data_IF_843245346798
#
_entry.id   IF_843245346798
#
_cell.length_a   1.000
_cell.length_b   1.000
_cell.length_c   1.000
_cell.angle_alpha   90.00
_cell.angle_beta   90.00
_cell.angle_gamma   90.00
#
_symmetry.space_group_name_H-M   'P 1'
#
loop_
_entity.id
_entity.type
_entity.pdbx_description
1 polymer ?
#
# COMPACT_ATOMS: atom_id res chain seq x y z
N UNK A 1 -2.09 16.98 12.79
CA UNK A 1 -1.96 15.03 12.81
C UNK A 1 -0.12 15.27 12.97
N UNK A 2 0.50 14.21 13.21
CA UNK A 2 1.98 13.62 13.35
C UNK A 2 2.40 13.44 11.93
N UNK A 3 3.60 14.15 11.67
CA UNK A 3 4.25 13.71 10.43
C UNK A 3 4.14 12.29 10.04
N UNK A 4 4.72 11.34 9.25
CA UNK A 4 4.70 9.75 9.17
C UNK A 4 6.53 10.01 8.25
N UNK A 5 6.24 11.24 7.16
CA UNK A 5 7.63 10.79 6.40
C UNK A 5 7.45 12.44 5.84
N UNK A 6 8.60 12.70 5.14
CA UNK A 6 8.73 14.17 4.30
C UNK A 6 10.12 13.76 3.31
N UNK A 7 9.37 13.81 2.09
CA UNK A 7 10.65 14.16 0.80
C UNK A 7 10.98 15.50 0.61
N UNK A 8 12.27 16.12 0.50
CA UNK A 8 13.17 16.98 -0.20
C UNK A 8 13.72 17.27 -0.76
N UNK A 9 13.02 17.40 -2.31
CA UNK A 9 13.71 17.73 -3.00
C UNK A 9 14.27 16.27 -3.78
N UNK A 10 13.35 15.34 -3.44
CA UNK A 10 13.82 13.63 -4.18
C UNK A 10 13.93 13.54 -5.40
N UNK A 11 15.18 13.61 -5.88
CA UNK A 11 15.57 11.94 -7.38
C UNK A 11 15.53 10.97 -7.68
N UNK A 12 15.27 10.29 -8.25
CA UNK A 12 15.36 8.94 -8.70
C UNK A 12 15.63 8.92 -10.12
N UNK A 13 16.85 7.50 -10.54
CA UNK A 13 17.03 7.32 -12.04
C UNK A 13 17.37 5.61 -12.18
N UNK A 14 17.17 5.20 -13.00
CA UNK A 14 17.77 3.55 -13.48
C UNK A 14 18.60 3.95 -14.58
N UNK A 15 19.86 4.05 -14.05
CA UNK A 15 20.98 4.23 -15.15
C UNK A 15 20.51 5.75 -15.94
N UNK A 16 20.62 6.11 -16.78
CA UNK A 16 20.50 7.48 -17.05
C UNK A 16 18.85 8.05 -17.65
N UNK A 17 17.71 7.43 -16.88
CA UNK A 17 16.64 7.88 -17.16
C UNK A 17 16.26 7.91 -15.76
N UNK A 18 16.18 8.98 -15.51
CA UNK A 18 15.48 9.80 -14.44
C UNK A 18 14.06 9.72 -14.38
N UNK A 19 13.26 9.00 -13.29
CA UNK A 19 12.19 8.37 -12.92
C UNK A 19 11.42 9.47 -12.08
N UNK A 20 11.92 10.08 -11.27
CA UNK A 20 11.43 10.63 -10.23
C UNK A 20 12.27 12.22 -10.34
N UNK A 21 11.67 13.18 -9.99
CA UNK A 21 12.88 14.63 -10.14
C UNK A 21 11.70 15.78 -9.45
N UNK A 22 12.87 15.97 -8.58
CA UNK A 22 12.48 17.21 -7.46
C UNK A 22 11.27 17.02 -7.01
N UNK A 23 11.27 15.95 -6.13
CA UNK A 23 9.87 15.53 -5.53
C UNK A 23 9.68 16.07 -3.83
N UNK A 24 9.05 17.05 -3.53
CA UNK A 24 8.51 16.97 -2.40
C UNK A 24 6.95 16.20 -1.80
N UNK A 25 7.36 15.81 -0.93
CA UNK A 25 6.08 14.79 -0.89
C UNK A 25 5.68 14.52 0.86
N UNK A 26 4.94 14.78 1.29
CA UNK A 26 4.49 15.26 2.85
C UNK A 26 3.65 13.67 3.33
N UNK A 27 3.34 12.98 4.38
CA UNK A 27 2.58 12.37 4.38
C UNK A 27 2.30 12.42 5.85
N UNK A 28 1.28 12.22 6.11
CA UNK A 28 0.68 12.66 8.02
C UNK A 28 -0.09 11.31 8.54
N UNK A 29 0.02 10.84 10.04
CA UNK A 29 -0.76 10.38 10.18
C UNK A 29 -2.79 10.85 9.68
N UNK A 30 -3.40 9.44 9.62
CA UNK A 30 -4.68 9.84 8.81
C UNK A 30 -4.86 9.83 7.48
N UNK A 31 -3.97 9.94 6.25
CA UNK A 31 -3.89 10.48 5.43
C UNK A 31 -4.77 9.26 4.57
N UNK A 32 -5.42 9.57 3.70
CA UNK A 32 -5.35 8.46 2.71
C UNK A 32 -5.52 9.02 1.32
N UNK A 33 -4.02 8.60 0.53
CA UNK A 33 -3.49 9.17 -0.66
C UNK A 33 -3.65 8.55 -1.86
N UNK A 34 -4.29 8.91 -2.66
CA UNK A 34 -4.62 7.96 -4.01
C UNK A 34 -3.35 8.63 -4.81
N UNK A 35 -2.34 7.48 -5.32
CA UNK A 35 -1.32 7.84 -6.24
C UNK A 35 -1.48 7.72 -7.66
N UNK A 36 -2.04 8.27 -8.47
CA UNK A 36 -1.96 8.16 -9.74
C UNK A 36 -0.90 9.00 -10.83
N UNK A 37 -1.23 8.62 -12.18
CA UNK A 37 -0.16 9.24 -13.21
C UNK A 37 -0.47 8.17 -14.06
N UNK A 38 0.19 8.65 -15.21
CA UNK A 38 0.76 7.22 -16.33
C UNK A 38 1.72 6.11 -15.95
N UNK A 39 1.59 5.04 -16.97
CA UNK A 39 2.61 3.82 -16.44
C UNK A 39 3.67 4.29 -16.71
N UNK A 40 4.70 3.76 -16.37
CA UNK A 40 6.66 4.73 -16.16
C UNK A 40 6.11 5.99 -15.85
N UNK A 41 5.51 6.31 -14.84
CA UNK A 41 5.37 7.79 -14.38
C UNK A 41 5.80 8.26 -13.07
N UNK A 42 6.44 6.73 -11.86
CA UNK A 42 6.94 6.84 -11.31
C UNK A 42 6.69 6.37 -10.56
N UNK A 43 5.26 6.02 -10.19
CA UNK A 43 4.33 5.35 -9.01
C UNK A 43 4.90 4.49 -8.36
N UNK A 44 5.30 3.71 -8.62
CA UNK A 44 5.95 1.89 -7.99
C UNK A 44 7.10 2.59 -7.99
N UNK A 45 8.25 3.16 -8.35
CA UNK A 45 9.57 3.74 -7.98
C UNK A 45 9.42 4.46 -6.32
N UNK A 46 8.25 5.37 -6.93
CA UNK A 46 7.97 6.18 -5.36
C UNK A 46 7.74 5.27 -4.15
N UNK A 47 6.54 4.36 -4.75
CA UNK A 47 6.77 3.40 -3.27
C UNK A 47 7.59 2.38 -2.98
N UNK A 48 8.52 2.04 -3.91
CA UNK A 48 9.90 1.73 -3.32
C UNK A 48 11.10 2.21 -2.60
N UNK A 49 11.06 3.49 -2.90
CA UNK A 49 11.69 4.37 -1.97
C UNK A 49 11.27 4.76 -0.49
N UNK A 50 9.82 4.61 -0.74
CA UNK A 50 9.39 4.73 0.54
C UNK A 50 9.66 3.68 1.70
N UNK A 51 9.85 2.17 0.70
CA UNK A 51 10.33 0.53 1.26
C UNK A 51 11.51 0.85 1.41
N UNK A 52 12.63 1.19 1.31
CA UNK A 52 14.10 1.87 1.00
C UNK A 52 14.59 0.87 0.01
N UNK A 53 13.69 -0.09 -0.93
CA UNK A 53 14.30 -0.45 -1.56
C UNK A 53 14.99 0.29 -2.94
N UNK A 54 14.92 1.25 -3.09
CA UNK A 54 15.60 2.28 -4.00
C UNK A 54 15.97 3.54 -3.49
N UNK A 55 17.00 3.72 -3.55
CA UNK A 55 18.07 5.21 -3.09
C UNK A 55 17.73 5.95 -3.89
N UNK A 56 17.57 7.46 -3.87
CA UNK A 56 17.05 8.80 -4.58
C UNK A 56 18.69 8.98 -4.55
N UNK A 57 19.18 9.43 -6.09
CA UNK A 57 19.94 9.75 -6.52
C UNK A 57 20.34 11.52 -5.84
N UNK A 58 19.74 12.02 -5.86
CA UNK A 58 19.49 13.32 -4.96
C UNK A 58 18.37 13.28 -3.46
N UNK A 59 18.10 14.53 -3.06
CA UNK A 59 17.39 14.72 -1.93
C UNK A 59 17.54 13.47 -0.97
N UNK A 60 16.51 13.47 -0.36
CA UNK A 60 16.53 12.84 1.01
C UNK A 60 14.90 12.52 1.39
N UNK A 61 14.17 11.26 2.02
CA UNK A 61 13.61 11.02 2.50
C UNK A 61 12.98 11.05 4.49
N UNK A 62 12.88 11.40 4.71
CA UNK A 62 13.23 11.51 6.48
C UNK A 62 11.67 11.11 6.85
N UNK A 63 11.89 10.22 7.93
CA UNK A 63 11.17 9.59 8.94
C UNK A 63 11.07 9.87 10.12
N UNK A 64 9.80 10.57 10.68
CA UNK A 64 9.66 10.70 11.98
C UNK A 64 10.31 9.94 12.93
N UNK A 65 11.22 10.25 13.46
CA UNK A 65 11.92 9.42 14.57
C UNK A 65 11.12 8.86 15.10
N UNK A 66 9.89 8.72 16.04
CA UNK A 66 8.87 7.77 16.74
C UNK A 66 8.41 6.74 16.13
N UNK A 67 8.91 6.85 14.76
CA UNK A 67 8.35 5.54 13.67
C UNK A 67 9.34 4.62 13.13
N UNK A 68 10.87 4.91 14.04
CA UNK A 68 12.10 4.44 13.34
C UNK A 68 11.81 3.20 14.11
N UNK A 69 10.67 2.12 13.61
CA UNK A 69 10.83 0.69 14.37
C UNK A 69 10.41 -0.27 12.80
N UNK A 70 11.34 -1.74 12.79
CA UNK A 70 11.05 -2.40 11.55
C UNK A 70 9.48 -2.93 11.96
N UNK A 71 8.76 -2.61 10.90
CA UNK A 71 7.46 -3.00 10.38
C UNK A 71 6.38 -1.83 10.55
N UNK A 72 6.73 -0.55 10.92
CA UNK A 72 6.28 0.36 10.63
C UNK A 72 5.27 0.92 9.51
N UNK A 73 5.52 0.53 8.52
CA UNK A 73 4.73 0.11 6.98
C UNK A 73 4.78 -0.73 6.33
N UNK A 74 3.21 -1.29 6.50
CA UNK A 74 2.39 -2.30 5.58
C UNK A 74 2.50 -2.02 4.17
N UNK A 75 2.85 -3.52 3.87
CA UNK A 75 3.16 -3.23 1.98
C UNK A 75 2.24 -4.66 1.20
N UNK A 76 1.28 -4.32 0.56
CA UNK A 76 0.36 -4.71 -0.44
C UNK A 76 0.97 -4.22 -1.55
N UNK A 77 1.70 -5.83 -2.43
CA UNK A 77 2.15 -5.29 -3.83
C UNK A 77 0.90 -6.22 -4.37
N UNK A 78 1.29 -5.30 -5.70
CA UNK A 78 0.49 -6.07 -6.87
C UNK A 78 0.61 -7.10 -7.05
N UNK A 79 -0.66 -8.42 -6.80
CA UNK A 79 -0.36 -9.84 -6.24
C UNK A 79 -0.64 -10.41 -7.60
N UNK A 80 0.44 -11.45 -8.40
CA UNK A 80 0.26 -12.24 -9.68
C UNK A 80 -0.02 -13.46 -9.28
N UNK A 81 -0.39 -13.84 -10.30
CA UNK A 81 -0.61 -15.53 -10.50
C UNK A 81 0.24 -16.52 -10.03
N UNK A 82 1.58 -16.37 -10.22
CA UNK A 82 2.56 -17.04 -9.60
C UNK A 82 2.59 -16.63 -7.90
N UNK A 83 2.04 -16.11 -7.26
CA UNK A 83 2.03 -16.19 -5.63
C UNK A 83 1.25 -16.86 -4.87
N UNK A 84 -0.03 -17.70 -6.15
CA UNK A 84 -1.12 -18.36 -5.47
C UNK A 84 -0.11 -19.96 -6.07
N UNK A 85 0.48 -20.34 -6.10
CA UNK A 85 1.64 -21.58 -6.96
C UNK A 85 2.42 -22.19 -5.52
N UNK A 86 2.11 -21.66 -3.95
CA UNK A 86 3.20 -21.65 -2.91
C UNK A 86 2.07 -22.65 -1.83
N UNK A 87 2.61 -23.79 -1.76
CA UNK A 87 1.93 -24.59 -0.67
C UNK A 87 1.88 -23.87 0.53
N UNK A 88 1.02 -23.06 0.97
CA UNK A 88 1.14 -21.98 2.34
C UNK A 88 -0.40 -21.84 2.45
N UNK A 89 -0.58 -21.91 4.02
CA UNK A 89 -2.34 -21.87 4.31
C UNK A 89 -2.47 -19.96 4.73
N UNK A 90 -3.52 -19.53 4.90
CA UNK A 90 -3.59 -18.26 4.93
C UNK A 90 -3.25 -17.97 6.29
N UNK A 91 -3.32 -18.65 7.01
CA UNK A 91 -2.28 -18.56 8.47
C UNK A 91 -1.00 -18.43 7.96
N UNK A 92 -0.62 -18.59 7.42
CA UNK A 92 0.99 -18.56 7.19
C UNK A 92 1.40 -17.82 6.60
N UNK A 93 0.64 -17.30 5.78
CA UNK A 93 0.37 -15.79 4.91
C UNK A 93 0.38 -14.60 5.62
N UNK A 94 -0.35 -14.63 6.28
CA UNK A 94 -1.02 -13.95 7.72
C UNK A 94 0.33 -13.32 8.57
N UNK A 95 1.14 -14.56 8.92
CA UNK A 95 1.67 -14.58 10.11
C UNK A 95 3.21 -14.44 9.36
N UNK A 96 3.39 -14.29 8.16
CA UNK A 96 4.76 -13.80 7.73
C UNK A 96 4.57 -12.89 7.32
N UNK A 97 4.07 -11.49 7.89
CA UNK A 97 3.64 -9.89 8.12
C UNK A 97 4.20 -9.93 9.25
N UNK A 98 4.68 -10.47 10.71
CA UNK A 98 5.15 -10.13 11.45
C UNK A 98 6.98 -10.85 11.40
N UNK A 99 7.52 -11.78 10.50
CA UNK A 99 8.64 -12.11 10.64
C UNK A 99 9.59 -10.52 10.16
N UNK A 100 8.91 -9.77 9.97
CA UNK A 100 10.20 -8.40 9.48
C UNK A 100 10.11 -7.74 11.08
N UNK A 101 9.37 -7.58 11.84
CA UNK A 101 9.61 -7.34 13.49
C UNK A 101 10.22 -8.43 14.58
N UNK A 102 10.23 -9.89 14.20
CA UNK A 102 10.79 -10.54 14.83
C UNK A 102 12.07 -11.37 13.94
N UNK A 103 13.44 -11.16 14.91
CA UNK A 103 14.48 -11.50 14.02
C UNK A 103 14.09 -13.08 13.94
N UNK A 104 14.67 -13.28 12.42
CA UNK A 104 14.06 -14.63 11.61
C UNK A 104 13.73 -16.33 12.67
N UNK A 105 14.96 -15.91 13.60
CA UNK A 105 14.80 -17.09 14.60
C UNK A 105 13.78 -17.32 15.26
N UNK A 106 12.90 -16.14 15.44
CA UNK A 106 12.25 -16.54 16.97
C UNK A 106 10.53 -17.73 16.01
N UNK A 107 10.56 -18.44 17.26
CA UNK A 107 9.52 -19.08 17.50
C UNK A 107 7.84 -18.54 17.18
N UNK A 108 6.97 -18.32 16.43
CA UNK A 108 6.29 -18.25 16.89
C UNK A 108 5.24 -18.31 17.50
N UNK A 109 4.93 -17.39 18.23
CA UNK A 109 3.74 -17.76 20.19
C UNK A 109 2.57 -17.93 19.45
N UNK A 110 1.79 -18.39 20.92
CA UNK A 110 0.32 -18.70 20.90
C UNK A 110 0.02 -17.60 20.75
N UNK A 111 0.26 -16.34 21.28
CA UNK A 111 -0.70 -14.52 21.31
C UNK A 111 -0.08 -14.57 19.65
N UNK A 112 0.97 -14.73 18.87
CA UNK A 112 0.83 -14.05 17.35
C UNK A 112 -0.02 -14.63 16.60
N UNK A 113 -0.60 -16.26 17.21
CA UNK A 113 -1.07 -16.86 16.09
C UNK A 113 -2.68 -16.33 16.73
N UNK A 114 -3.05 -15.95 18.35
CA UNK A 114 -4.44 -15.18 17.94
C UNK A 114 -4.46 -13.91 17.58
N UNK A 115 -3.63 -12.81 17.25
CA UNK A 115 -3.33 -12.08 16.86
C UNK A 115 -3.77 -12.35 15.05
N UNK A 116 -2.88 -13.38 14.57
CA UNK A 116 -3.45 -13.40 13.44
C UNK A 116 -4.78 -14.04 12.71
N UNK A 117 -5.33 -14.73 14.01
CA UNK A 117 -7.06 -15.64 13.93
C UNK A 117 -7.61 -13.95 13.84
N UNK A 118 -7.38 -13.00 14.98
CA UNK A 118 -8.35 -11.67 14.94
C UNK A 118 -8.24 -10.69 13.76
N UNK A 119 -7.02 -10.70 13.18
CA UNK A 119 -7.20 -10.27 11.73
C UNK A 119 -7.67 -11.30 10.74
N UNK A 120 -8.35 -12.49 10.42
CA UNK A 120 -8.22 -13.27 9.67
C UNK A 120 -10.43 -12.88 9.72
N UNK A 121 -10.30 -12.97 10.86
CA UNK A 121 -11.66 -12.71 11.49
C UNK A 121 -11.95 -11.24 10.81
N UNK A 122 -11.65 -9.98 11.46
CA UNK A 122 -11.45 -8.63 11.13
C UNK A 122 -11.46 -8.99 9.44
N UNK A 123 -11.09 -9.30 8.50
CA UNK A 123 -10.81 -9.15 7.02
C UNK A 123 -12.10 -10.42 6.68
N UNK A 124 -13.17 -10.74 7.01
CA UNK A 124 -14.02 -11.48 6.57
C UNK A 124 -13.61 -13.18 6.10
N UNK A 125 -12.62 -13.48 6.66
CA UNK A 125 -12.00 -15.00 6.10
C UNK A 125 -12.27 -16.09 7.07
N UNK A 126 -12.59 -15.97 8.31
CA UNK A 126 -12.98 -16.92 9.45
C UNK A 126 -13.81 -18.28 8.52
N UNK A 127 -13.06 -19.74 9.27
CA UNK A 127 -13.22 -20.71 8.77
C UNK A 127 -12.17 -21.19 7.22
N UNK A 128 -11.38 -20.41 6.66
CA UNK A 128 -10.17 -20.14 6.01
C UNK A 128 -9.11 -20.30 5.76
N UNK A 129 -9.03 -20.50 8.03
CA UNK A 129 -7.63 -20.15 8.39
C UNK A 129 -6.34 -21.10 7.97
N UNK A 130 -6.99 -22.64 7.27
CA UNK A 130 -6.08 -23.38 7.16
C UNK A 130 -6.31 -23.93 5.28
N UNK A 131 -7.01 -23.04 4.91
CA UNK A 131 -7.16 -23.07 2.95
C UNK A 131 -6.48 -22.61 2.71
N UNK A 132 -5.20 -23.44 1.54
CA UNK A 132 -4.65 -23.02 0.44
C UNK A 132 -4.73 -21.69 -0.50
N UNK A 133 -4.11 -21.14 -0.62
CA UNK A 133 -4.01 -19.82 -1.60
C UNK A 133 -4.50 -19.90 -2.67
N UNK A 134 -4.46 -21.09 -3.56
CA UNK A 134 -5.09 -21.63 -4.63
C UNK A 134 -6.94 -22.25 -4.57
N UNK A 135 -7.12 -22.29 -3.43
CA UNK A 135 -8.58 -22.41 -3.10
C UNK A 135 -9.08 -21.08 -3.06
N UNK A 136 -8.87 -20.21 -3.14
CA UNK A 136 -9.66 -18.47 -2.71
C UNK A 136 -10.09 -18.37 -3.99
N UNK A 137 -10.91 -17.07 -3.40
CA UNK A 137 -11.11 -15.94 -4.72
C UNK A 137 -10.30 -15.05 -4.87
N UNK A 138 -10.22 -14.42 -5.56
CA UNK A 138 -9.51 -13.51 -6.29
C UNK A 138 -9.53 -11.75 -4.56
N UNK A 139 -11.02 -12.03 -4.04
CA UNK A 139 -10.67 -11.09 -3.32
C UNK A 139 -10.61 -11.46 -2.04
N UNK A 140 -10.50 -12.46 -1.72
CA UNK A 140 -10.31 -13.47 -0.73
C UNK A 140 -8.74 -13.20 -0.04
N UNK A 141 -8.08 -14.25 -1.71
CA UNK A 141 -6.98 -13.67 -1.69
C UNK A 141 -6.32 -12.25 -1.21
N UNK A 142 -6.86 -11.13 -2.14
CA UNK A 142 -6.40 -9.56 -1.79
C UNK A 142 -6.32 -9.37 -0.08
N UNK A 143 -7.69 -10.20 0.53
CA UNK A 143 -7.68 -9.97 1.88
C UNK A 143 -6.68 -10.53 2.59
N UNK A 144 -6.10 -11.51 2.46
CA UNK A 144 -4.94 -12.45 3.19
C UNK A 144 -3.75 -12.00 2.99
N UNK A 145 -3.46 -10.99 1.67
CA UNK A 145 -1.91 -10.24 1.32
C UNK A 145 -2.38 -8.86 2.17
N UNK A 146 -3.50 -8.74 2.75
CA UNK A 146 -4.12 -7.35 3.40
C UNK A 146 -3.61 -7.58 4.57
N UNK A 147 -4.33 -8.59 5.09
CA UNK A 147 -3.86 -9.33 6.26
C UNK A 147 -2.30 -9.41 6.97
N UNK A 148 -1.83 -9.81 5.75
CA UNK A 148 -0.26 -10.26 5.78
C UNK A 148 0.50 -8.37 6.11
N UNK A 149 -0.09 -7.17 5.32
CA UNK A 149 0.48 -6.40 5.59
C UNK A 149 -0.11 -5.50 6.48
N UNK A 150 -0.83 -5.84 7.29
CA UNK A 150 -1.40 -4.83 8.53
C UNK A 150 -1.47 -5.43 10.01
N UNK A 151 -0.81 -7.02 9.96
CA UNK A 151 -0.89 -7.64 11.30
C UNK A 151 0.65 -6.88 12.28
N UNK A 152 1.03 -5.90 11.23
CA UNK A 152 2.51 -5.75 12.31
C UNK A 152 2.02 -4.47 12.81
N UNK A 153 0.94 -4.08 12.93
CA UNK A 153 0.58 -2.59 13.17
C UNK A 153 1.54 -1.77 12.69
N UNK A 154 1.29 -1.67 11.35
CA UNK A 154 1.70 -0.74 10.59
C UNK A 154 1.28 1.07 10.63
N UNK A 155 2.02 2.08 10.96
CA UNK A 155 1.30 3.41 10.67
C UNK A 155 1.17 3.83 9.25
N UNK A 156 1.92 3.31 8.41
CA UNK A 156 1.85 3.57 7.20
C UNK A 156 1.42 2.19 6.04
N UNK A 157 0.09 1.99 5.81
CA UNK A 157 -0.13 0.81 4.71
C UNK A 157 0.47 1.55 3.13
N UNK A 158 0.93 1.11 2.63
CA UNK A 158 1.24 1.41 0.72
C UNK A 158 0.73 0.04 0.05
N UNK A 159 -0.05 0.46 -0.95
CA UNK A 159 -0.72 -0.38 -1.88
C UNK A 159 -0.84 -0.38 -2.80
N UNK A 160 -0.23 -1.13 -3.74
CA UNK A 160 0.15 -1.24 -4.86
C UNK A 160 -1.39 -1.64 -6.23
N UNK A 161 -1.93 -0.98 -6.87
CA UNK A 161 -2.90 -1.56 -8.03
C UNK A 161 -3.59 -2.46 -6.86
N UNK A 162 -4.15 -2.73 -5.61
CA UNK A 162 -5.20 -3.24 -5.28
C UNK A 162 -6.27 -4.12 -5.68
N UNK A 163 -6.65 -3.09 -6.91
CA UNK A 163 -8.46 -3.75 -7.19
C UNK A 163 -8.39 -4.59 -9.04
N UNK A 164 -7.03 -5.36 -9.11
CA UNK A 164 -7.08 -6.06 -9.94
C UNK A 164 -7.37 -7.39 -10.05
N UNK A 165 -8.42 -7.55 -9.01
CA UNK A 165 -8.03 -9.48 -8.71
C UNK A 165 -10.32 -9.25 -8.29
N UNK A 166 -11.14 -7.90 -8.36
CA UNK A 166 -12.09 -8.43 -7.50
C UNK A 166 -13.25 -7.79 -8.33
N UNK A 167 -14.59 -8.90 -7.98
CA UNK A 167 -16.13 -8.32 -8.81
C UNK A 167 -16.76 -7.20 -7.59
N UNK A 168 -16.99 -6.15 -8.43
CA UNK A 168 -17.63 -4.92 -8.53
C UNK A 168 -17.81 -5.31 -6.64
N UNK A 169 -18.72 -6.13 -6.24
CA UNK A 169 -19.73 -6.06 -4.86
C UNK A 169 -18.63 -6.45 -3.82
N UNK A 170 -17.06 -7.24 -4.59
CA UNK A 170 -16.71 -7.14 -3.52
C UNK A 170 -15.29 -6.29 -2.97
N UNK A 171 -15.61 -5.26 -4.35
CA UNK A 171 -14.64 -3.72 -4.10
C UNK A 171 -14.83 -2.61 -3.62
N UNK A 172 -16.28 -2.56 -3.07
CA UNK A 172 -17.15 -1.73 -1.62
C UNK A 172 -16.47 -2.19 -1.05
N UNK A 173 -16.87 -3.52 -0.25
CA UNK A 173 -16.33 -4.08 0.84
C UNK A 173 -14.86 -4.01 1.21
N UNK A 174 -13.49 -4.12 0.32
CA UNK A 174 -12.32 -3.87 0.21
C UNK A 174 -12.18 -2.20 0.95
N UNK A 175 -12.91 -1.31 0.06
CA UNK A 175 -12.63 -0.20 0.66
C UNK A 175 -13.00 0.86 1.51
N UNK A 176 -14.47 0.03 2.36
CA UNK A 176 -14.97 0.03 3.10
C UNK A 176 -13.67 -0.52 4.00
N UNK A 177 -13.39 -1.24 4.44
CA UNK A 177 -11.86 -2.23 4.89
C UNK A 177 -10.81 -1.03 5.39
N UNK A 178 -10.79 -0.78 3.90
CA UNK A 178 -9.64 0.72 4.01
C UNK A 178 -9.61 1.79 4.95
N UNK A 179 -11.35 2.03 4.40
CA UNK A 179 -11.79 3.54 5.50
C UNK A 179 -11.95 3.15 7.32
N UNK A 180 -12.05 1.86 7.41
CA UNK A 180 -11.94 1.52 9.23
C UNK A 180 -10.22 1.47 9.05
N UNK A 181 -9.36 1.12 8.20
CA UNK A 181 -7.89 0.96 8.46
C UNK A 181 -7.29 2.58 8.74
N UNK A 182 -7.92 3.04 7.42
CA UNK A 182 -7.13 4.80 7.81
C UNK A 182 -7.61 5.42 9.20
N UNK A 183 -8.47 4.94 9.95
CA UNK A 183 -9.04 5.70 11.26
C UNK A 183 -7.42 5.16 12.35
N UNK A 184 -6.74 4.13 12.16
CA UNK A 184 -5.75 4.25 12.79
C UNK A 184 -4.17 3.90 12.61
N UNK A 185 -4.34 4.34 10.82
CA UNK A 185 -2.66 4.48 10.16
C UNK A 185 -3.37 5.58 8.62
N UNK A 186 -2.00 5.32 8.30
CA UNK A 186 -2.29 6.34 6.45
C UNK A 186 -2.02 5.61 6.09
N UNK A 187 -2.75 5.71 4.80
CA UNK A 187 -2.65 4.66 3.36
C UNK A 187 -2.32 6.02 2.15
N UNK A 188 -1.28 5.25 1.50
CA UNK A 188 -0.95 5.12 -0.24
C UNK A 188 -1.55 4.26 -0.89
N UNK A 189 -2.19 4.30 -1.83
CA UNK A 189 -2.82 3.77 -2.58
C UNK A 189 -2.67 3.90 -4.23
N UNK A 190 -1.57 2.99 -4.72
CA UNK A 190 -1.28 3.25 -6.31
C UNK A 190 -2.57 2.83 -7.14
N UNK A 191 -3.29 3.36 -7.93
CA UNK A 191 -4.39 2.58 -8.71
C UNK A 191 -4.35 3.48 -9.96
N UNK A 192 -4.50 3.03 -11.16
CA UNK A 192 -4.96 3.65 -11.91
C UNK A 192 -6.62 3.76 -12.59
N UNK A 193 -7.49 2.99 -11.67
CA UNK A 193 -8.84 3.72 -11.73
C UNK A 193 -9.51 4.89 -10.65
N UNK A 194 -9.22 5.68 -11.74
CA UNK A 194 -9.41 6.88 -11.14
C UNK A 194 -10.79 7.14 -10.48
N UNK A 195 -11.94 7.03 -11.01
CA UNK A 195 -12.96 6.55 -10.66
C UNK A 195 -13.71 6.14 -8.92
N UNK A 196 -12.98 4.89 -9.00
CA UNK A 196 -13.21 3.83 -7.76
C UNK A 196 -11.91 4.60 -6.48
N UNK A 197 -10.86 5.39 -7.05
CA UNK A 197 -10.20 6.00 -5.88
C UNK A 197 -11.21 7.06 -5.53
N UNK A 198 -11.44 8.17 -6.49
CA UNK A 198 -12.05 9.33 -5.83
C UNK A 198 -13.09 9.57 -5.20
N UNK A 199 -14.16 8.00 -4.97
CA UNK A 199 -14.98 7.97 -3.55
C UNK A 199 -14.35 7.70 -2.29
N UNK A 200 -13.15 7.83 -2.24
CA UNK A 200 -13.20 6.74 -1.27
C UNK A 200 -11.76 7.64 -0.55
N UNK A 201 -10.74 8.65 -1.27
CA UNK A 201 -9.48 9.28 -0.94
C UNK A 201 -9.70 11.01 -0.58
N UNK A 202 -8.96 10.87 0.01
CA UNK A 202 -8.88 12.41 0.59
C UNK A 202 -8.40 13.46 0.06
N UNK A 203 -7.11 13.11 -0.92
CA UNK A 203 -6.14 13.70 -1.52
C UNK A 203 -5.70 12.49 -2.67
N UNK A 204 -4.45 13.45 -3.66
CA UNK A 204 -3.95 13.16 -4.42
C UNK A 204 -2.84 13.25 -4.75
N UNK A 205 -1.88 12.14 -5.07
CA UNK A 205 -0.75 12.48 -5.29
C UNK A 205 -0.13 12.34 -6.70
N UNK A 206 -0.47 13.28 -7.58
CA UNK A 206 -0.29 13.16 -9.02
C UNK A 206 0.83 13.04 -9.46
N UNK A 207 1.51 11.93 -10.27
CA UNK A 207 3.13 11.34 -10.58
C UNK A 207 3.30 10.97 -12.03
N UNK A 208 4.33 11.83 -12.51
CA UNK A 208 4.86 11.70 -13.80
C UNK A 208 5.78 12.59 -13.94
N UNK A 209 6.74 12.04 -13.67
CA UNK A 209 8.33 12.05 -13.17
C UNK A 209 8.39 13.50 -12.29
N UNK A 210 7.51 14.60 -11.88
CA UNK A 210 7.36 15.41 -10.62
C UNK A 210 5.91 14.31 -10.01
N UNK A 211 5.73 15.41 -8.74
CA UNK A 211 4.96 14.66 -8.02
C UNK A 211 4.06 16.04 -7.77
N UNK A 212 2.71 16.20 -7.92
CA UNK A 212 1.94 17.27 -7.61
C UNK A 212 0.67 16.95 -6.50
N UNK A 213 0.40 17.35 -5.41
CA UNK A 213 -0.24 17.29 -4.35
C UNK A 213 -1.45 17.81 -4.36
N UNK A 214 -2.68 17.06 -4.06
CA UNK A 214 -4.09 17.91 -4.44
C UNK A 214 -4.83 17.40 -3.00
N UNK A 215 -5.60 18.10 -2.93
CA UNK A 215 -6.47 18.22 -1.77
C UNK A 215 -7.73 17.52 -2.50
N UNK A 216 -9.05 16.63 -2.45
CA UNK A 216 -9.99 15.97 -3.10
C UNK A 216 -11.10 17.00 -3.21
N UNK A 217 -10.83 17.94 -2.87
CA UNK A 217 -12.07 19.70 -2.75
C UNK A 217 -11.13 20.52 -3.74
N UNK A 218 -10.02 19.85 -3.83
CA UNK A 218 -9.72 20.72 -4.94
C UNK A 218 -8.92 20.74 -6.72
N UNK A 219 -9.38 19.55 -6.88
CA UNK A 219 -9.11 18.77 -7.87
C UNK A 219 -10.67 18.24 -8.63
N UNK A 220 -10.98 18.37 -10.20
CA UNK A 220 -11.82 17.26 -10.61
C UNK A 220 -11.68 16.38 -11.07
N UNK A 221 -12.66 15.60 -11.14
CA UNK A 221 -12.50 14.44 -12.45
C UNK A 221 -11.79 14.95 -13.24
N UNK A 222 -12.08 15.14 -14.46
CA UNK A 222 -11.61 15.89 -15.12
C UNK A 222 -10.22 16.03 -15.37
N UNK A 223 -9.33 16.88 -14.61
CA UNK A 223 -8.05 16.97 -13.93
C UNK A 223 -7.68 15.22 -13.52
N UNK A 224 -8.04 14.85 -12.45
CA UNK A 224 -7.17 13.79 -12.33
C UNK A 224 -7.15 12.91 -13.80
N UNK A 225 -8.22 12.51 -14.94
CA UNK A 225 -7.84 11.97 -15.94
C UNK A 225 -6.51 12.61 -17.06
N UNK A 226 -6.54 13.90 -16.86
CA UNK A 226 -5.80 14.53 -17.56
C UNK A 226 -4.29 13.93 -17.07
N UNK A 227 -3.97 13.69 -15.79
CA UNK A 227 -2.86 13.53 -15.01
C UNK A 227 -2.92 11.65 -15.24
N UNK A 228 -3.93 11.26 -15.14
CA UNK A 228 -3.89 9.44 -15.99
C UNK A 228 -3.25 9.21 -16.85
N UNK A 229 -3.83 10.14 -17.86
CA UNK A 229 -3.84 9.60 -19.54
C UNK A 229 -3.29 10.94 -20.04
N UNK A 230 -1.90 11.62 -20.19
CA UNK A 230 -1.75 12.63 -20.65
C UNK A 230 -2.03 12.45 -21.97
N UNK A 231 -2.88 13.43 -22.60
CA UNK A 231 -3.37 13.15 -24.27
C UNK A 231 -1.90 13.59 -25.02
N UNK A 232 -1.31 12.09 -25.76
CA UNK A 232 -0.01 12.69 -26.43
C UNK A 232 -0.24 13.52 -27.53
#
# INVERSE_FOLDING_TARGET
MALIFEMESLSASYGANIVLEDVNFRVSESDFIGVIGPNGGGKTTLLKIILGLVKPVSGKIVFNPDLNGTGTIGYLPQISTGDISYPVNVTDVVMSGMMIRKRIITRMSAEDRKKAAGIIDELGLSGMESSSLSELSGGQLQRVFLGRAIIGDPKLLLLDEPGNFVDSTFENDFYDKLKELNKRMAILMVSHDIGMISAHVRSYACVNRKLNYHPSSEISNEQLLAYACPIQ
#
